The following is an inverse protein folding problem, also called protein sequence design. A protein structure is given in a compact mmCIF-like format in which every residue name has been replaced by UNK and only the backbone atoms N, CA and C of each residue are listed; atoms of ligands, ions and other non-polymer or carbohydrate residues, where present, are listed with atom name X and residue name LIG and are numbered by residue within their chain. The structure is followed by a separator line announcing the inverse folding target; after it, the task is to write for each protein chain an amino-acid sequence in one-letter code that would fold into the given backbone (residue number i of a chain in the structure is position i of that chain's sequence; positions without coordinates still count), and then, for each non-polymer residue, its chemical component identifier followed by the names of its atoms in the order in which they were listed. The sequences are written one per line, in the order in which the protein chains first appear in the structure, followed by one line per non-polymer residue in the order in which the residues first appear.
data_IF_794377473949
#
_entry.id   IF_794377473949
#
_cell.length_a   1.000
_cell.length_b   1.000
_cell.length_c   1.000
_cell.angle_alpha   90.00
_cell.angle_beta   90.00
_cell.angle_gamma   90.00
#
_symmetry.space_group_name_H-M   'P 1'
#
loop_
_entity.id
_entity.type
_entity.pdbx_description
1 polymer ?
#
# COMPACT_ATOMS: atom_id res chain seq x y z
N UNK A 1 7.99 -16.58 -37.34
CA UNK A 1 6.26 -16.04 -36.83
C UNK A 1 6.47 -16.18 -35.23
N UNK A 2 6.39 -15.32 -34.62
CA UNK A 2 6.46 -15.18 -33.16
C UNK A 2 6.06 -13.83 -32.47
N UNK A 3 5.04 -13.78 -32.04
CA UNK A 3 4.19 -12.78 -31.66
C UNK A 3 5.09 -11.65 -30.62
N UNK A 4 5.10 -10.46 -30.35
CA UNK A 4 6.02 -9.86 -29.09
C UNK A 4 5.01 -10.20 -27.90
N UNK A 5 5.82 -10.35 -26.96
CA UNK A 5 4.83 -10.57 -25.34
C UNK A 5 4.88 -8.78 -25.24
N UNK A 6 4.01 -8.37 -24.50
CA UNK A 6 3.62 -6.96 -24.21
C UNK A 6 4.77 -7.05 -22.61
N UNK A 7 5.31 -5.73 -22.77
CA UNK A 7 6.16 -5.54 -21.04
C UNK A 7 5.28 -4.47 -20.08
N UNK A 8 4.81 -5.58 -19.36
CA UNK A 8 4.56 -5.05 -17.95
C UNK A 8 5.45 -4.09 -17.58
N UNK A 9 5.56 -2.92 -17.61
CA UNK A 9 6.18 -2.08 -16.59
C UNK A 9 5.41 -2.18 -15.30
N UNK A 10 6.09 -2.30 -14.38
CA UNK A 10 5.95 -2.22 -12.67
C UNK A 10 6.11 -0.46 -12.33
N UNK A 11 4.41 -0.39 -12.17
CA UNK A 11 3.80 1.12 -11.75
C UNK A 11 4.28 1.53 -10.18
N UNK A 12 4.84 2.51 -10.26
CA UNK A 12 4.90 3.26 -8.84
C UNK A 12 3.85 3.44 -7.60
N UNK A 13 3.69 3.71 -6.45
CA UNK A 13 2.72 3.03 -5.42
C UNK A 13 1.58 4.77 -5.75
N UNK A 14 2.34 5.82 -6.36
CA UNK A 14 1.74 6.73 -6.94
C UNK A 14 1.14 6.71 -7.98
N UNK A 15 1.48 5.69 -8.51
CA UNK A 15 0.29 6.36 -9.99
C UNK A 15 -0.54 4.76 -9.98
N UNK A 16 -0.56 4.18 -9.15
CA UNK A 16 -1.84 3.17 -8.87
C UNK A 16 -2.93 3.76 -7.73
N UNK A 17 -2.96 5.45 -7.65
CA UNK A 17 -3.38 6.01 -6.69
C UNK A 17 -4.25 6.78 -7.75
N UNK A 18 -3.90 8.04 -8.74
CA UNK A 18 -4.42 7.93 -9.67
C UNK A 18 -5.21 7.11 -10.62
N UNK A 19 -4.66 5.80 -11.04
CA UNK A 19 -5.47 4.85 -11.63
C UNK A 19 -7.14 4.27 -10.67
N UNK A 20 -6.71 4.24 -9.80
CA UNK A 20 -8.23 3.84 -8.99
C UNK A 20 -8.66 5.29 -8.63
N UNK A 21 -8.35 6.34 -8.84
CA UNK A 21 -9.14 7.43 -8.86
C UNK A 21 -9.79 7.77 -9.98
N UNK A 22 -9.83 7.51 -11.59
CA UNK A 22 -10.23 7.01 -13.02
C UNK A 22 -10.91 5.90 -13.03
N UNK A 23 -11.15 4.64 -12.34
CA UNK A 23 -12.01 3.64 -12.13
C UNK A 23 -13.03 4.21 -11.15
N UNK A 24 -12.91 5.22 -10.30
CA UNK A 24 -13.86 6.17 -9.65
C UNK A 24 -14.52 6.83 -10.45
N UNK A 25 -14.34 7.31 -10.92
CA UNK A 25 -14.71 8.81 -11.97
C UNK A 25 -15.58 7.64 -13.17
N UNK A 26 -15.29 6.41 -13.69
CA UNK A 26 -15.59 6.05 -14.71
C UNK A 26 -17.40 5.14 -14.03
N UNK A 27 -17.53 4.82 -12.90
CA UNK A 27 -18.15 4.32 -12.43
C UNK A 27 -19.81 4.93 -12.20
N UNK A 28 -19.45 6.37 -12.15
CA UNK A 28 -20.66 7.18 -11.88
C UNK A 28 -21.26 7.91 -13.73
N UNK A 29 -21.58 7.70 -14.55
CA UNK A 29 -22.01 7.50 -15.96
C UNK A 29 -22.94 6.63 -16.41
N UNK A 30 -23.22 5.88 -15.63
CA UNK A 30 -24.06 4.74 -16.22
C UNK A 30 -24.96 4.13 -15.37
N UNK A 31 -25.65 5.00 -14.27
CA UNK A 31 -27.02 4.99 -13.87
C UNK A 31 -27.96 5.81 -14.75
N UNK A 32 -28.20 5.33 -15.50
CA UNK A 32 -29.82 5.23 -16.26
C UNK A 32 -30.02 3.88 -16.15
N UNK A 33 -30.71 3.73 -15.08
CA UNK A 33 -31.58 2.16 -14.60
C UNK A 33 -32.98 3.14 -14.71
N UNK A 34 -33.92 2.56 -15.56
CA UNK A 34 -35.40 2.67 -15.28
C UNK A 34 -36.02 1.99 -14.33
N UNK A 35 -36.68 2.92 -13.37
CA UNK A 35 -37.45 2.54 -12.56
C UNK A 35 -38.34 1.64 -12.91
N UNK A 36 -38.58 0.06 -12.81
CA UNK A 36 -39.70 -0.44 -13.36
C UNK A 36 -40.87 -0.30 -11.64
N UNK A 37 -41.77 -0.20 -12.21
CA UNK A 37 -42.81 0.46 -11.17
C UNK A 37 -43.82 -0.95 -10.96
N UNK A 38 -43.80 -1.85 -9.63
CA UNK A 38 -44.50 -3.11 -9.88
C UNK A 38 -45.71 -2.63 -8.86
N UNK A 39 -46.94 -2.26 -9.17
CA UNK A 39 -47.76 -2.19 -7.69
C UNK A 39 -48.92 -3.27 -8.70
N UNK A 40 -48.99 -4.13 -8.13
CA UNK A 40 -49.89 -5.05 -8.22
C UNK A 40 -51.11 -4.68 -8.41
N UNK A 41 -51.78 -4.08 -9.60
CA UNK A 41 -53.39 -4.18 -9.62
C UNK A 41 -54.38 -5.45 -9.92
N UNK A 42 -55.07 -5.49 -8.73
CA UNK A 42 -56.24 -6.35 -9.10
C UNK A 42 -56.98 -5.95 -9.99
N UNK A 43 -57.09 -6.49 -11.42
CA UNK A 43 -58.03 -6.61 -12.06
C UNK A 43 -59.20 -7.34 -11.78
N UNK A 44 -60.56 -6.45 -11.70
CA UNK A 44 -62.07 -6.32 -11.67
C UNK A 44 -62.79 -6.23 -13.05
N UNK A 45 -63.18 -6.87 -13.50
CA UNK A 45 -63.74 -7.14 -15.17
C UNK A 45 -64.85 -6.21 -15.21
N UNK A 46 -65.22 -5.33 -15.62
CA UNK A 46 -66.29 -4.32 -16.10
C UNK A 46 -67.11 -5.03 -17.19
N UNK A 47 -68.05 -5.95 -16.97
CA UNK A 47 -69.03 -6.66 -17.84
C UNK A 47 -70.01 -7.25 -16.77
N UNK A 48 -70.83 -6.64 -16.27
CA UNK A 48 -72.32 -7.12 -15.89
C UNK A 48 -73.25 -5.88 -16.05
N UNK A 49 -74.09 -6.03 -16.84
CA UNK A 49 -74.99 -5.22 -17.36
C UNK A 49 -75.93 -4.62 -16.45
N UNK A 50 -76.46 -3.05 -16.52
CA UNK A 50 -77.59 -2.75 -16.20
C UNK A 50 -77.89 -1.44 -16.98
N UNK A 51 -78.85 -1.60 -18.03
CA UNK A 51 -78.95 -0.97 -19.27
C UNK A 51 -80.71 -0.91 -18.28
N UNK A 52 -80.76 0.44 -17.70
CA UNK A 52 -82.40 0.91 -17.62
C UNK A 52 -82.05 2.34 -17.00
N UNK A 53 -83.76 3.37 -16.74
CA UNK A 53 -84.11 4.11 -16.63
C UNK A 53 -83.08 5.48 -17.01
N UNK A 54 -82.75 5.80 -17.70
CA UNK A 54 -82.76 7.65 -18.01
C UNK A 54 -84.40 7.95 -17.40
N UNK A 55 -84.28 8.70 -16.56
CA UNK A 55 -85.54 9.85 -16.19
C UNK A 55 -85.50 10.55 -14.82
N UNK A 56 -85.23 11.80 -14.65
CA UNK A 56 -85.44 12.95 -14.30
C UNK A 56 -84.07 12.80 -12.76
N UNK A 57 -82.65 13.74 -13.42
CA UNK A 57 -82.53 14.72 -11.85
C UNK A 57 -82.38 15.91 -12.88
N UNK A 58 -82.89 16.95 -11.96
CA UNK A 58 -82.44 18.32 -13.32
C UNK A 58 -80.64 18.09 -13.47
N UNK A 59 -79.96 18.22 -14.18
CA UNK A 59 -78.82 18.43 -14.52
C UNK A 59 -78.62 19.90 -14.41
N UNK A 60 -78.22 20.07 -12.88
CA UNK A 60 -77.47 21.42 -12.67
C UNK A 60 -76.66 21.84 -13.58
N UNK A 61 -76.29 23.24 -13.46
CA UNK A 61 -75.18 23.28 -15.04
C UNK A 61 -74.07 22.94 -14.28
N UNK A 62 -73.33 22.57 -13.90
CA UNK A 62 -72.11 21.91 -13.24
C UNK A 62 -70.95 22.62 -13.95
N UNK A 63 -71.20 23.11 -15.12
CA UNK A 63 -70.26 24.69 -16.28
C UNK A 63 -70.28 25.44 -15.00
N UNK A 64 -71.22 26.86 -14.36
CA UNK A 64 -70.59 27.70 -13.68
C UNK A 64 -69.64 27.73 -12.35
N UNK A 65 -70.13 26.49 -11.70
CA UNK A 65 -69.58 25.65 -10.58
C UNK A 65 -68.40 25.45 -10.69
N UNK A 66 -68.06 24.66 -12.37
CA UNK A 66 -66.33 24.50 -12.72
C UNK A 66 -65.49 25.78 -13.24
N UNK A 67 -66.52 26.81 -13.45
CA UNK A 67 -65.81 28.02 -13.91
C UNK A 67 -65.39 28.75 -12.42
N UNK A 68 -66.19 28.88 -11.53
CA UNK A 68 -65.69 29.04 -10.16
C UNK A 68 -64.55 28.57 -9.13
N UNK A 69 -64.89 27.29 -9.20
CA UNK A 69 -63.71 26.30 -9.00
C UNK A 69 -62.28 26.73 -9.59
N UNK A 70 -62.44 27.20 -10.98
CA UNK A 70 -60.98 27.34 -11.49
C UNK A 70 -60.99 28.38 -11.34
N UNK A 71 -61.55 29.69 -11.06
CA UNK A 71 -61.41 30.94 -10.79
C UNK A 71 -60.52 31.26 -8.83
N UNK A 72 -61.33 30.34 -8.18
CA UNK A 72 -60.87 30.09 -7.29
C UNK A 72 -58.78 29.45 -6.62
N UNK A 73 -59.29 28.60 -7.63
CA UNK A 73 -57.88 27.96 -7.77
C UNK A 73 -56.80 28.29 -8.70
N UNK A 74 -57.06 29.16 -9.40
CA UNK A 74 -56.41 30.43 -10.11
C UNK A 74 -55.80 31.90 -9.30
N UNK A 75 -56.95 31.35 -8.11
CA UNK A 75 -56.02 33.26 -7.56
C UNK A 75 -54.99 32.81 -6.81
N UNK A 76 -54.01 33.98 -7.72
CA UNK A 76 -52.69 34.63 -7.32
C UNK A 76 -52.37 33.89 -5.49
N UNK A 77 -53.55 34.28 -4.98
CA UNK A 77 -53.43 34.01 -3.18
C UNK A 77 -53.25 32.65 -3.12
N UNK A 78 -54.27 31.90 -3.65
CA UNK A 78 -54.20 30.03 -3.36
C UNK A 78 -53.19 29.55 -4.11
N UNK A 79 -53.03 29.98 -4.95
CA UNK A 79 -51.53 29.42 -5.91
C UNK A 79 -50.70 29.76 -4.81
N UNK A 80 -49.81 31.01 -4.51
CA UNK A 80 -48.90 31.07 -3.44
C UNK A 80 -49.29 30.13 -2.67
N UNK A 81 -50.46 30.12 -1.57
CA UNK A 81 -50.42 29.46 -0.12
C UNK A 81 -50.23 27.80 -0.42
N UNK A 82 -50.63 27.31 -2.09
CA UNK A 82 -50.28 26.00 -2.41
C UNK A 82 -49.26 25.72 -2.19
N UNK A 83 -48.53 26.32 -3.61
CA UNK A 83 -47.20 26.79 -3.78
C UNK A 83 -45.94 26.87 -2.87
N UNK A 84 -46.49 27.67 -1.78
CA UNK A 84 -45.85 27.45 -0.20
C UNK A 84 -45.78 25.98 0.45
N UNK A 85 -46.89 25.63 0.37
CA UNK A 85 -47.41 24.03 0.89
C UNK A 85 -46.65 23.08 0.30
N UNK A 86 -46.90 22.73 -0.26
CA UNK A 86 -45.86 21.83 -1.52
C UNK A 86 -44.55 22.40 -1.24
N UNK A 87 -43.70 23.45 -1.53
CA UNK A 87 -42.55 23.44 -1.24
C UNK A 87 -42.20 23.10 0.19
N UNK A 88 -42.65 23.76 1.08
CA UNK A 88 -42.93 23.39 2.89
C UNK A 88 -42.51 21.74 2.51
N UNK A 89 -43.18 21.03 1.75
CA UNK A 89 -43.73 19.68 1.84
C UNK A 89 -42.38 18.81 1.68
N UNK A 90 -42.00 19.53 0.36
CA UNK A 90 -40.63 18.81 -0.52
C UNK A 90 -39.71 19.07 0.66
N UNK A 91 -38.92 20.25 0.54
CA UNK A 91 -38.00 20.87 1.58
C UNK A 91 -38.04 19.92 2.95
N UNK A 92 -39.44 19.31 3.22
CA UNK A 92 -39.35 18.48 4.41
C UNK A 92 -38.74 16.98 4.10
N UNK A 93 -39.40 16.39 3.21
CA UNK A 93 -38.71 15.02 2.54
C UNK A 93 -37.68 15.03 1.92
N UNK A 94 -37.09 16.17 0.99
CA UNK A 94 -35.33 16.06 1.09
C UNK A 94 -34.71 16.26 2.42
N UNK A 95 -35.42 16.62 3.10
CA UNK A 95 -34.34 17.08 4.53
C UNK A 95 -34.07 15.87 5.58
N UNK A 96 -35.24 15.13 5.09
CA UNK A 96 -35.18 14.20 5.69
C UNK A 96 -33.91 12.92 4.87
N UNK A 97 -34.63 12.82 3.76
CA UNK A 97 -33.34 12.83 3.39
C UNK A 97 -31.81 12.57 2.90
N UNK A 98 -31.81 13.57 3.11
CA UNK A 98 -30.33 14.33 3.57
C UNK A 98 -29.64 14.61 4.87
N UNK A 99 -30.54 14.46 5.69
CA UNK A 99 -30.03 14.01 7.20
C UNK A 99 -29.90 12.43 7.64
N UNK A 100 -30.41 11.63 6.80
CA UNK A 100 -30.52 10.48 6.70
C UNK A 100 -28.98 9.96 5.58
N UNK A 101 -29.03 10.60 4.79
CA UNK A 101 -27.61 9.89 4.03
C UNK A 101 -26.34 10.79 4.36
N UNK A 102 -26.69 11.74 5.39
CA UNK A 102 -25.31 12.58 6.11
C UNK A 102 -24.83 11.40 7.56
N UNK A 103 -26.20 10.80 8.28
CA UNK A 103 -25.62 9.98 9.16
C UNK A 103 -25.39 8.32 7.79
N UNK A 104 -25.51 8.30 7.52
CA UNK A 104 -25.20 6.77 6.57
C UNK A 104 -23.51 7.40 6.17
N UNK A 105 -23.51 8.86 5.50
CA UNK A 105 -22.07 8.81 5.43
C UNK A 105 -20.90 9.06 6.23
N UNK A 106 -21.68 9.47 7.74
CA UNK A 106 -20.83 9.79 8.92
C UNK A 106 -20.47 8.08 9.17
N UNK A 107 -21.23 7.19 9.24
CA UNK A 107 -21.41 5.87 9.87
C UNK A 107 -20.40 4.82 8.82
N UNK A 108 -20.48 5.27 7.15
CA UNK A 108 -19.13 4.87 6.77
C UNK A 108 -18.28 5.21 6.83
N UNK A 109 -18.07 6.74 7.01
CA UNK A 109 -16.71 7.34 7.13
C UNK A 109 -15.89 6.65 8.29
N UNK A 110 -16.90 6.12 9.25
CA UNK A 110 -16.34 5.80 10.45
C UNK A 110 -15.57 4.21 9.92
N UNK A 111 -16.51 3.82 9.76
CA UNK A 111 -16.19 2.40 9.28
C UNK A 111 -15.54 2.40 8.43
N UNK A 112 -15.01 2.75 7.58
CA UNK A 112 -13.66 3.05 6.74
C UNK A 112 -11.99 3.53 8.01
N UNK A 113 -12.40 4.39 8.90
CA UNK A 113 -11.13 4.57 9.85
C UNK A 113 -10.73 3.53 10.61
N UNK A 114 -12.00 2.72 10.74
CA UNK A 114 -12.08 1.50 11.79
C UNK A 114 -11.30 0.27 10.76
N UNK A 115 -11.63 -0.08 9.58
CA UNK A 115 -11.14 -0.87 8.41
C UNK A 115 -9.67 -0.58 8.07
N UNK A 116 -9.04 0.77 8.20
CA UNK A 116 -7.89 1.15 7.77
C UNK A 116 -7.14 0.92 8.85
N UNK A 117 -7.15 0.71 10.26
CA UNK A 117 -7.21 0.77 11.67
C UNK A 117 -6.44 -0.54 11.94
N UNK A 118 -7.99 -1.79 11.18
CA UNK A 118 -7.25 -3.43 10.89
C UNK A 118 -6.42 -3.68 10.16
N UNK A 119 -6.92 -3.08 9.02
CA UNK A 119 -6.01 -3.95 8.02
C UNK A 119 -4.22 -3.39 8.14
N UNK A 120 -3.77 -1.75 8.80
CA UNK A 120 -2.76 -1.80 8.86
C UNK A 120 -2.35 -2.67 10.55
N UNK A 121 -2.66 -2.68 11.39
CA UNK A 121 -2.52 -3.75 12.61
C UNK A 121 -2.08 -5.20 12.40
N UNK A 122 -3.23 -5.59 11.07
CA UNK A 122 -3.08 -7.19 10.56
C UNK A 122 -1.71 -6.55 9.38
N UNK A 123 -1.53 -5.89 9.02
CA UNK A 123 -0.23 -5.77 8.24
C UNK A 123 1.01 -5.71 8.72
N UNK A 124 0.98 -4.93 9.92
CA UNK A 124 2.48 -4.95 10.84
C UNK A 124 2.87 -5.96 11.80
N UNK A 125 2.05 -6.87 11.46
CA UNK A 125 1.78 -8.61 12.21
C UNK A 125 2.43 -9.09 11.15
N UNK A 126 1.76 -9.37 9.90
CA UNK A 126 2.57 -10.17 8.70
C UNK A 126 4.18 -9.99 8.77
N UNK A 127 4.30 -8.74 8.85
CA UNK A 127 5.89 -8.02 8.59
C UNK A 127 6.41 -8.48 10.01
N UNK A 128 5.82 -8.50 10.84
CA UNK A 128 7.02 -9.58 12.13
C UNK A 128 6.50 -10.89 12.07
N UNK A 129 5.62 -11.12 11.82
CA UNK A 129 6.23 -12.75 11.48
C UNK A 129 6.69 -13.25 10.21
N UNK A 130 6.92 -12.63 8.87
CA UNK A 130 7.76 -12.57 7.69
C UNK A 130 8.71 -12.31 8.36
N UNK A 131 9.53 -11.31 9.15
CA UNK A 131 10.94 -11.05 9.46
C UNK A 131 11.16 -12.18 10.41
N UNK A 132 10.43 -12.19 11.30
CA UNK A 132 10.75 -13.62 12.51
C UNK A 132 10.76 -14.99 11.79
N UNK A 133 10.79 -15.41 10.13
CA UNK A 133 10.82 -15.96 9.60
C UNK A 133 12.20 -15.68 8.82
N UNK A 134 12.75 -14.71 8.85
CA UNK A 134 13.87 -14.56 8.14
C UNK A 134 15.17 -14.31 9.17
N UNK A 135 15.05 -14.92 10.60
CA UNK A 135 15.89 -14.13 11.90
C UNK A 135 17.18 -14.72 11.45
N UNK A 136 17.15 -15.41 10.91
CA UNK A 136 18.40 -16.63 10.81
C UNK A 136 19.09 -16.80 9.34
N UNK A 137 18.56 -15.84 8.83
CA UNK A 137 18.92 -15.14 7.52
C UNK A 137 20.40 -13.78 7.34
N UNK A 138 21.08 -14.10 6.81
CA UNK A 138 21.88 -12.82 6.21
C UNK A 138 21.83 -12.18 5.03
N UNK A 139 22.10 -11.41 4.49
CA UNK A 139 22.67 -11.00 3.33
C UNK A 139 24.23 -10.59 3.00
N UNK A 140 24.80 -11.40 1.90
CA UNK A 140 26.20 -10.89 1.64
C UNK A 140 26.23 -10.44 0.15
N UNK A 141 27.12 -8.77 0.25
CA UNK A 141 27.11 -7.87 -0.31
C UNK A 141 28.68 -7.44 -0.45
N UNK A 142 29.13 -6.62 -1.78
CA UNK A 142 28.97 -7.02 -3.13
C UNK A 142 29.58 -8.85 -3.20
N UNK A 143 29.28 -9.37 -4.08
CA UNK A 143 30.14 -10.33 -4.47
C UNK A 143 29.58 -10.53 -5.99
N UNK A 144 30.81 -10.90 -6.87
CA UNK A 144 30.73 -11.06 -8.26
C UNK A 144 30.43 -12.16 -8.73
N UNK A 145 29.45 -12.20 -9.75
CA UNK A 145 28.52 -12.80 -10.09
C UNK A 145 29.58 -14.08 -11.14
N UNK A 146 29.31 -15.27 -10.77
CA UNK A 146 29.88 -16.79 -11.84
C UNK A 146 28.64 -17.46 -12.28
N UNK A 147 29.17 -17.82 -13.70
CA UNK A 147 27.99 -18.49 -14.16
C UNK A 147 27.71 -19.84 -13.87
N UNK A 148 28.73 -20.58 -12.61
CA UNK A 148 28.98 -21.62 -12.19
C UNK A 148 29.79 -21.06 -10.62
N UNK A 149 28.15 -20.76 -9.45
CA UNK A 149 29.04 -20.61 -8.27
C UNK A 149 28.24 -21.35 -7.26
N UNK A 150 28.99 -21.45 -6.30
CA UNK A 150 28.62 -22.56 -4.98
C UNK A 150 28.67 -21.35 -3.84
N UNK A 151 27.09 -20.85 -3.89
CA UNK A 151 27.04 -19.72 -2.86
C UNK A 151 26.85 -20.29 -1.07
N UNK A 152 27.32 -21.61 -1.09
CA UNK A 152 27.77 -21.82 0.33
C UNK A 152 28.79 -21.81 0.30
N UNK A 153 29.93 -22.00 -0.61
CA UNK A 153 31.49 -21.82 -0.19
C UNK A 153 31.92 -20.28 -0.09
N UNK A 154 31.02 -19.50 -0.96
CA UNK A 154 31.24 -18.02 -0.64
C UNK A 154 30.66 -17.63 0.47
N UNK A 155 29.27 -18.08 1.73
CA UNK A 155 29.31 -17.95 2.71
C UNK A 155 30.40 -18.16 3.87
N UNK A 156 31.01 -19.62 3.81
CA UNK A 156 31.94 -19.92 4.21
C UNK A 156 33.38 -19.56 4.34
N UNK A 157 33.87 -19.04 2.98
CA UNK A 157 35.21 -17.64 2.89
C UNK A 157 35.10 -16.92 3.40
N UNK A 158 33.65 -15.80 3.34
CA UNK A 158 33.40 -14.70 4.04
C UNK A 158 33.52 -14.76 5.92
N UNK A 159 32.49 -16.19 6.19
CA UNK A 159 32.63 -16.30 7.14
C UNK A 159 34.05 -16.66 8.49
N UNK A 160 35.12 -17.31 7.46
CA UNK A 160 35.88 -17.57 7.92
C UNK A 160 37.34 -16.30 7.72
N UNK A 161 37.19 -15.60 6.82
CA UNK A 161 38.10 -14.38 6.72
C UNK A 161 37.36 -13.57 8.00
N UNK A 162 36.76 -13.68 8.62
CA UNK A 162 36.40 -12.90 10.34
C UNK A 162 36.49 -13.36 11.66
N UNK A 163 37.00 -15.04 10.92
CA UNK A 163 37.46 -15.88 11.68
C UNK A 163 36.35 -16.76 12.57
N UNK A 164 35.31 -16.79 11.92
CA UNK A 164 34.17 -17.86 12.11
C UNK A 164 33.96 -19.05 11.94
N UNK A 165 33.93 -19.72 12.11
CA UNK A 165 33.79 -21.66 11.41
C UNK A 165 32.35 -21.64 11.11
N UNK A 166 32.24 -22.03 10.02
CA UNK A 166 30.88 -22.19 9.74
C UNK A 166 31.14 -23.65 8.83
N UNK A 167 30.70 -24.24 8.81
CA UNK A 167 30.21 -25.89 7.90
C UNK A 167 28.96 -25.99 7.00
N UNK A 168 29.02 -26.75 6.32
CA UNK A 168 28.03 -26.44 5.25
C UNK A 168 26.68 -26.89 5.77
N UNK A 169 27.04 -28.07 6.69
CA UNK A 169 25.58 -27.92 7.68
C UNK A 169 24.83 -27.45 8.09
N UNK A 170 25.53 -25.94 8.58
CA UNK A 170 25.23 -25.07 9.57
C UNK A 170 23.99 -24.06 8.33
N UNK A 171 24.37 -24.31 7.15
CA UNK A 171 23.35 -23.80 6.14
C UNK A 171 22.59 -24.41 5.58
N UNK A 172 20.96 -23.63 5.84
CA UNK A 172 19.71 -24.52 5.85
C UNK A 172 19.68 -24.44 4.34
N UNK A 173 19.57 -23.28 3.47
CA UNK A 173 19.62 -22.47 2.31
C UNK A 173 20.24 -21.29 1.66
N UNK A 174 21.19 -21.64 0.84
CA UNK A 174 21.78 -20.27 -0.14
C UNK A 174 21.49 -19.72 -1.32
N UNK A 175 21.37 -18.77 -1.73
CA UNK A 175 20.86 -18.48 -3.16
C UNK A 175 20.81 -16.64 -3.87
N UNK A 176 21.48 -16.35 -4.65
CA UNK A 176 21.08 -15.20 -4.90
C UNK A 176 20.09 -14.31 -5.10
N UNK A 177 19.74 -13.42 -4.99
CA UNK A 177 18.18 -12.89 -4.88
C UNK A 177 18.54 -11.52 -5.62
N UNK A 178 17.23 -11.04 -6.11
CA UNK A 178 16.86 -10.04 -6.94
C UNK A 178 16.95 -10.41 -8.75
N UNK A 179 16.70 -9.12 -9.23
CA UNK A 179 16.65 -9.24 -10.71
C UNK A 179 18.10 -9.49 -11.44
N UNK A 180 18.50 -10.55 -12.42
CA UNK A 180 19.41 -10.76 -12.92
C UNK A 180 20.51 -8.71 -13.46
N UNK A 181 21.47 -8.90 -13.22
CA UNK A 181 21.98 -7.66 -13.84
C UNK A 181 22.15 -8.10 -14.92
N UNK A 182 21.51 -6.64 -15.99
CA UNK A 182 21.83 -6.32 -17.55
C UNK A 182 23.48 -6.94 -17.84
N UNK A 183 24.35 -6.63 -18.87
CA UNK A 183 25.23 -6.52 -19.02
C UNK A 183 25.80 -5.11 -19.04
N UNK A 184 25.03 -4.00 -18.86
CA UNK A 184 25.09 -2.62 -18.84
C UNK A 184 24.98 -2.11 -17.26
N UNK A 185 24.41 -3.18 -16.22
CA UNK A 185 24.44 -3.07 -14.87
C UNK A 185 25.99 -2.82 -14.28
N UNK A 186 26.22 -2.14 -13.38
CA UNK A 186 27.21 -2.46 -12.39
C UNK A 186 27.37 -2.95 -11.55
N UNK A 187 25.93 -3.68 -10.26
CA UNK A 187 25.65 -3.99 -9.32
C UNK A 187 25.78 -5.31 -9.51
N UNK A 188 25.83 -6.32 -8.26
CA UNK A 188 25.68 -7.43 -8.37
C UNK A 188 24.67 -8.07 -7.11
N UNK A 189 23.75 -9.22 -7.50
CA UNK A 189 22.42 -9.47 -6.80
C UNK A 189 23.58 -9.75 -5.20
N UNK A 190 22.69 -9.29 -4.39
CA UNK A 190 22.91 -10.08 -2.64
C UNK A 190 22.96 -11.84 -2.77
N UNK A 191 23.63 -12.35 -2.28
CA UNK A 191 23.83 -14.05 -1.67
C UNK A 191 22.88 -13.89 -0.20
N UNK A 192 22.00 -14.47 -0.50
CA UNK A 192 20.76 -14.68 0.67
C UNK A 192 21.30 -15.92 1.44
N UNK A 193 21.83 -15.97 2.64
CA UNK A 193 21.71 -17.41 3.27
C UNK A 193 21.08 -17.34 4.33
N UNK A 194 20.37 -18.60 4.71
CA UNK A 194 19.59 -19.01 5.52
C UNK A 194 20.59 -19.60 6.57
N UNK A 195 20.71 -19.77 8.16
CA UNK A 195 21.17 -20.63 8.70
C UNK A 195 20.53 -21.89 9.41
N UNK A 196 20.72 -23.13 9.90
CA UNK A 196 19.96 -23.74 10.67
C UNK A 196 19.79 -23.16 12.26
N UNK A 197 20.82 -22.47 12.78
CA UNK A 197 20.70 -21.88 13.78
C UNK A 197 21.47 -20.25 14.46
N UNK A 198 20.24 -20.02 15.15
CA UNK A 198 20.02 -18.24 15.18
C UNK A 198 21.82 -17.81 15.89
N UNK A 199 22.55 -18.89 16.69
CA UNK A 199 23.86 -18.57 17.52
C UNK A 199 24.38 -18.20 16.05
N UNK A 200 24.81 -19.29 15.36
CA UNK A 200 26.00 -19.49 14.05
C UNK A 200 25.43 -17.66 13.39
N UNK A 201 24.38 -17.33 12.80
CA UNK A 201 24.01 -15.78 12.48
C UNK A 201 24.42 -15.16 13.57
N UNK A 202 23.91 -15.18 14.85
CA UNK A 202 25.12 -13.99 15.79
C UNK A 202 25.93 -14.51 15.65
N UNK A 203 27.06 -14.93 15.87
CA UNK A 203 28.43 -14.84 16.05
C UNK A 203 28.83 -14.73 14.76
N UNK A 204 28.55 -14.91 12.95
CA UNK A 204 28.58 -14.20 12.26
C UNK A 204 28.54 -12.85 12.20
N UNK A 205 27.03 -12.16 12.54
CA UNK A 205 27.18 -11.01 12.33
C UNK A 205 27.64 -9.61 13.82
N UNK A 206 27.97 -10.83 14.90
CA UNK A 206 28.79 -9.57 15.56
C UNK A 206 30.47 -9.64 15.16
N UNK A 207 30.74 -10.92 14.43
CA UNK A 207 32.49 -10.31 13.90
C UNK A 207 32.51 -9.87 12.43
N UNK A 208 31.17 -9.93 11.93
CA UNK A 208 31.31 -8.80 10.54
C UNK A 208 32.15 -7.37 10.62
N UNK A 209 31.95 -6.41 11.74
CA UNK A 209 32.37 -5.53 12.05
C UNK A 209 34.05 -5.85 11.35
N UNK A 210 34.72 -6.72 11.49
CA UNK A 210 36.21 -7.24 11.01
C UNK A 210 35.87 -7.13 9.44
N UNK A 211 35.08 -7.41 8.46
CA UNK A 211 35.30 -7.19 7.40
C UNK A 211 35.28 -5.84 6.80
N UNK A 212 35.53 -4.82 7.27
CA UNK A 212 35.45 -3.58 7.31
C UNK A 212 37.14 -3.59 7.05
N UNK A 213 38.05 -4.11 7.25
CA UNK A 213 39.81 -4.10 7.37
C UNK A 213 39.88 -5.36 6.60
N UNK A 214 39.10 -5.89 5.88
CA UNK A 214 39.75 -6.91 4.93
C UNK A 214 39.77 -6.38 3.71
N UNK A 215 40.36 -6.90 2.34
CA UNK A 215 40.30 -6.62 1.23
C UNK A 215 39.01 -7.73 0.80
N UNK A 216 38.61 -7.76 -0.41
CA UNK A 216 37.58 -8.28 -0.58
C UNK A 216 37.85 -9.36 -1.69
N UNK A 217 39.50 -9.49 -2.49
CA UNK A 217 40.43 -9.50 -3.34
C UNK A 217 41.13 -10.40 -2.84
N UNK A 218 41.70 -10.32 -1.63
CA UNK A 218 42.33 -11.31 -0.74
C UNK A 218 41.11 -12.45 -0.27
N UNK A 219 40.23 -12.49 0.08
CA UNK A 219 39.21 -13.28 0.54
C UNK A 219 38.90 -13.94 -0.77
N UNK A 220 38.87 -13.40 -2.39
CA UNK A 220 38.67 -14.05 -3.70
C UNK A 220 39.26 -13.71 -4.41
N UNK A 221 40.57 -14.47 -4.10
CA UNK A 221 41.76 -13.92 -5.55
C UNK A 221 41.52 -14.58 -7.17
N UNK A 222 40.59 -14.88 -7.55
CA UNK A 222 40.67 -15.09 -9.01
C UNK A 222 39.05 -14.61 -9.63
N UNK A 223 38.71 -13.82 -9.00
CA UNK A 223 37.09 -12.98 -9.49
C UNK A 223 37.23 -11.52 -10.42
N UNK A 224 36.55 -11.02 -10.95
CA UNK A 224 36.78 -9.79 -11.67
C UNK A 224 35.91 -9.29 -10.50
N UNK A 225 36.38 -8.45 -9.75
CA UNK A 225 35.41 -7.60 -9.22
C UNK A 225 34.82 -6.57 -9.73
N UNK A 226 33.42 -6.31 -9.76
CA UNK A 226 32.83 -5.04 -10.05
C UNK A 226 33.46 -3.75 -9.34
N UNK A 227 33.95 -3.28 -10.56
CA UNK A 227 34.44 -1.31 -10.21
C UNK A 227 33.08 -1.06 -9.74
N UNK A 228 32.92 -0.41 -8.46
CA UNK A 228 31.74 -0.03 -7.83
C UNK A 228 31.83 1.22 -8.42
N UNK A 229 30.70 1.77 -8.62
CA UNK A 229 30.70 3.08 -9.15
C UNK A 229 31.03 3.75 -8.06
N UNK A 230 32.33 4.88 -8.28
CA UNK A 230 32.81 6.09 -7.13
C UNK A 230 31.40 6.13 -6.01
N UNK A 231 31.13 6.34 -5.10
CA UNK A 231 30.41 6.32 -3.99
C UNK A 231 30.80 8.10 -4.02
N UNK A 232 30.26 9.21 -3.91
CA UNK A 232 30.31 10.09 -4.30
C UNK A 232 31.08 10.43 -2.67
N UNK A 233 32.28 10.40 -2.45
CA UNK A 233 33.11 10.94 -1.47
C UNK A 233 32.45 12.23 -0.68
N UNK A 234 32.15 11.92 0.55
CA UNK A 234 31.73 12.85 1.34
C UNK A 234 32.91 12.09 2.27
N UNK A 235 33.18 13.66 2.99
CA UNK A 235 34.07 14.10 4.05
C UNK A 235 35.77 13.49 3.89
N UNK A 236 36.59 14.05 2.95
CA UNK A 236 37.87 14.15 3.06
C UNK A 236 39.01 12.67 3.33
N UNK A 237 38.16 11.68 3.25
CA UNK A 237 39.13 10.70 3.07
C UNK A 237 39.48 10.13 1.62
N UNK A 238 40.39 9.50 1.54
CA UNK A 238 40.22 8.84 0.57
C UNK A 238 39.88 8.16 -0.02
N UNK A 239 38.84 8.50 -1.52
CA UNK A 239 37.83 7.40 -2.40
C UNK A 239 38.73 6.30 -2.37
N UNK A 240 39.53 5.48 -1.95
CA UNK A 240 40.33 3.97 -1.67
C UNK A 240 38.58 3.57 -2.72
N UNK A 241 38.93 2.81 -4.08
CA UNK A 241 38.48 1.34 -4.50
C UNK A 241 38.62 0.55 -3.79
N UNK A 242 38.02 0.10 -2.26
CA UNK A 242 38.30 -0.68 -1.58
C UNK A 242 36.82 -1.77 -2.12
N UNK A 243 36.95 -3.23 -2.58
CA UNK A 243 36.50 -3.96 -2.69
C UNK A 243 35.83 -4.54 -1.68
N UNK A 244 34.99 -3.95 -0.43
CA UNK A 244 34.68 -4.35 0.53
C UNK A 244 33.18 -4.94 0.67
N UNK A 245 33.54 -6.80 1.69
CA UNK A 245 32.41 -7.40 1.78
C UNK A 245 31.60 -6.60 2.95
N UNK A 246 30.19 -6.67 2.42
CA UNK A 246 29.00 -6.63 3.57
C UNK A 246 28.36 -7.53 4.02
N UNK A 247 28.03 -7.87 5.27
CA UNK A 247 26.84 -8.92 5.92
C UNK A 247 26.26 -7.84 6.59
N UNK A 248 24.67 -8.10 6.19
CA UNK A 248 23.47 -7.43 6.82
C UNK A 248 22.67 -8.13 7.38
N UNK A 249 21.74 -8.12 8.49
CA UNK A 249 20.63 -9.13 8.05
C UNK A 249 19.83 -8.73 7.31
N UNK A 250 18.65 -10.42 6.90
CA UNK A 250 17.73 -10.03 6.06
C UNK A 250 16.64 -9.96 6.17
N UNK A 251 16.55 -8.04 6.00
CA UNK A 251 14.98 -7.19 6.38
C UNK A 251 14.09 -7.34 5.38
N UNK A 252 12.63 -7.40 5.83
CA UNK A 252 11.44 -6.98 4.79
C UNK A 252 11.84 -6.41 4.04
N UNK A 253 10.56 -6.18 2.80
CA UNK A 253 10.94 -5.13 2.12
C UNK A 253 10.38 -3.73 2.86
N UNK A 254 9.70 -3.62 3.97
CA UNK A 254 9.20 -3.09 4.67
C UNK A 254 10.75 -2.32 5.68
N UNK A 255 10.75 -2.97 6.64
CA UNK A 255 12.10 -2.78 6.99
C UNK A 255 13.06 -2.33 6.37
N UNK A 256 13.64 -2.99 5.25
CA UNK A 256 14.73 -2.34 4.42
C UNK A 256 14.54 -0.61 4.33
N UNK A 257 13.59 -0.91 3.95
CA UNK A 257 13.17 0.70 3.14
C UNK A 257 13.02 1.60 5.00
N UNK A 258 12.31 1.24 5.35
CA UNK A 258 12.71 1.56 7.14
C UNK A 258 14.38 2.27 7.41
N UNK A 259 15.43 1.02 6.99
CA UNK A 259 16.54 1.36 7.64
C UNK A 259 17.10 2.35 6.32
N UNK A 260 16.74 1.95 4.93
CA UNK A 260 17.17 3.09 4.52
C UNK A 260 17.01 4.42 4.12
N UNK A 261 15.75 4.75 4.70
CA UNK A 261 15.25 6.44 5.19
C UNK A 261 16.13 6.47 6.64
N UNK A 262 15.90 6.15 7.09
CA UNK A 262 16.91 6.23 8.27
C UNK A 262 18.31 6.41 8.31
N UNK A 263 19.08 6.05 7.24
CA UNK A 263 20.49 6.25 6.82
C UNK A 263 20.44 7.34 6.20
N UNK A 264 18.95 7.99 5.49
CA UNK A 264 19.26 9.39 4.89
C UNK A 264 18.57 10.55 5.99
N UNK A 265 18.40 10.25 7.32
CA UNK A 265 18.18 10.90 8.03
C UNK A 265 19.88 11.37 8.60
N UNK A 266 20.14 9.90 8.83
CA UNK A 266 21.81 10.19 9.23
C UNK A 266 22.67 11.15 8.11
N UNK A 267 22.81 10.77 6.54
CA UNK A 267 23.35 11.22 5.89
C UNK A 267 22.77 12.57 6.30
N UNK A 268 21.67 12.95 5.98
CA UNK A 268 21.26 14.75 6.61
C UNK A 268 21.33 15.43 7.17
N UNK A 269 22.44 14.66 8.18
CA UNK A 269 22.75 15.46 9.66
C UNK A 269 21.39 15.33 10.80
N UNK A 270 20.76 14.84 10.54
CA UNK A 270 18.94 14.84 11.42
C UNK A 270 18.95 13.61 12.73
N UNK A 271 19.74 12.93 12.60
CA UNK A 271 19.84 11.91 13.68
C UNK A 271 21.43 11.60 13.80
N UNK A 272 21.65 10.54 15.04
CA UNK A 272 23.18 10.89 15.24
C UNK A 272 23.76 9.86 14.33
N UNK A 273 23.13 8.81 14.83
CA UNK A 273 23.13 7.31 14.13
C UNK A 273 22.09 6.27 14.03
N UNK A 274 22.66 5.43 13.11
CA UNK A 274 21.35 4.17 12.96
C UNK A 274 22.17 2.84 12.66
N UNK A 275 21.26 1.71 12.93
CA UNK A 275 22.30 0.45 12.55
C UNK A 275 20.30 -0.78 12.91
N UNK A 276 20.71 -1.43 11.84
CA UNK A 276 19.88 -2.48 12.63
C UNK A 276 20.44 -3.82 13.19
N UNK A 277 20.07 -4.41 13.72
CA UNK A 277 20.00 -6.00 14.72
C UNK A 277 18.58 -6.84 14.43
N UNK A 278 18.67 -8.17 14.26
CA UNK A 278 17.51 -8.71 14.28
C UNK A 278 16.27 -8.81 13.86
N UNK A 279 16.44 -8.09 12.73
CA UNK A 279 15.61 -7.41 11.73
C UNK A 279 14.91 -6.22 12.26
N UNK A 280 15.75 -5.48 13.54
CA UNK A 280 14.92 -4.45 13.75
C UNK A 280 16.13 -3.20 13.71
N UNK A 281 15.05 -2.06 13.61
CA UNK A 281 15.66 -0.67 13.09
C UNK A 281 16.37 -0.10 14.47
N UNK A 282 17.47 0.40 14.69
CA UNK A 282 17.58 1.69 15.56
C UNK A 282 18.51 2.81 15.07
N UNK A 283 17.89 4.03 16.33
CA UNK A 283 18.35 4.97 15.82
C UNK A 283 18.53 5.46 16.76
N UNK A 284 19.44 6.93 16.88
CA UNK A 284 20.52 7.40 18.05
C UNK A 284 19.62 8.49 17.64
N UNK A 285 19.44 9.77 18.64
CA UNK A 285 18.92 11.13 18.18
C UNK A 285 19.65 11.58 20.12
N UNK A 286 19.88 12.54 20.17
CA UNK A 286 20.37 13.78 21.20
C UNK A 286 20.76 12.22 22.27
N UNK A 287 21.76 11.33 22.64
CA UNK A 287 21.94 10.28 23.42
C UNK A 287 20.92 8.99 23.35
N UNK A 288 19.83 9.57 22.67
CA UNK A 288 18.69 8.13 22.76
C UNK A 288 18.65 7.30 22.31
N UNK A 289 18.41 5.94 22.28
CA UNK A 289 18.01 5.34 21.17
C UNK A 289 16.51 4.71 21.16
N UNK A 290 16.13 5.27 20.00
CA UNK A 290 14.72 4.30 19.51
C UNK A 290 14.68 3.12 19.03
N UNK A 291 14.19 2.06 19.32
CA UNK A 291 13.80 0.87 18.47
C UNK A 291 12.56 1.34 17.40
N UNK A 292 12.60 0.91 16.06
CA UNK A 292 11.91 1.05 14.89
C UNK A 292 11.47 -0.31 14.16
N UNK A 293 9.77 -0.65 13.88
CA UNK A 293 9.64 -1.62 13.26
C UNK A 293 9.09 -1.23 12.06
N UNK A 294 8.13 0.19 11.83
CA UNK A 294 7.27 0.36 11.71
C UNK A 294 8.58 2.01 10.88
N UNK A 295 7.10 2.47 9.64
CA UNK A 295 8.20 3.40 8.93
C UNK A 295 6.99 5.19 10.27
N UNK A 296 5.68 4.66 10.34
CA UNK A 296 5.34 5.52 10.97
C UNK A 296 5.95 6.00 13.16
N UNK A 297 6.68 5.16 13.17
CA UNK A 297 7.75 5.25 14.71
C UNK A 297 8.96 6.05 13.74
N UNK A 298 9.60 6.39 12.79
CA UNK A 298 10.43 7.08 11.78
C UNK A 298 10.04 8.38 11.57
N UNK A 299 9.13 8.69 11.29
CA UNK A 299 8.40 9.94 11.10
C UNK A 299 8.64 11.02 11.88
N UNK A 300 8.36 10.90 13.21
CA UNK A 300 8.95 12.24 14.03
C UNK A 300 10.00 12.75 13.40
N UNK A 301 10.86 11.81 13.36
CA UNK A 301 13.01 12.45 12.93
C UNK A 301 13.30 12.93 11.87
N UNK A 302 11.94 12.90 10.46
CA UNK A 302 12.11 13.60 9.25
C UNK A 302 11.75 14.87 9.68
N UNK A 303 10.87 15.19 9.78
CA UNK A 303 10.18 16.72 10.31
C UNK A 303 10.77 17.66 10.75
N UNK A 304 11.93 17.12 11.53
CA UNK A 304 13.00 17.86 12.60
C UNK A 304 14.01 18.43 11.70
#
# INVERSE_FOLDING_TARGET
MSTPRDKRAASSPVENLEKRAHVASSFLDDSQATIADDSQATIINPDFMSSTLVDKAPSLPLSPLNEEIKSVFFDPEVVEILSKALSAQVAKDLGKEIAELKQEIRALKQEVLEKDEEIRKMSDRIDELEQYGRRNSVRIYPIPESAIENTDEIAIKVANSVGVKIEPRDIDRSHRVGRKPSPTDTYTRPVLVKFTSYKVKEALMRARRGLGKIDAAAVFPNVDWPSLPKQPVQHGRPSSTTNKIYVNDDLTATRATLAAKARKLKKDNKIDDTWSRDGVVFLKKNDSVHRLTTLRELAPFDVA
#
